data_IF_033966773134
#
_entry.id   IF_033966773134
#
_cell.length_a   1.000
_cell.length_b   1.000
_cell.length_c   1.000
_cell.angle_alpha   90.00
_cell.angle_beta   90.00
_cell.angle_gamma   90.00
#
_symmetry.space_group_name_H-M   'P 1'
#
loop_
_entity.id
_entity.type
_entity.pdbx_description
1 polymer ?
#
# COMPACT_ATOMS: atom_id res chain seq x y z
N UNK A 1 -15.80 -7.00 -9.38
CA UNK A 1 -14.33 -6.24 -9.42
C UNK A 1 -15.00 -4.64 -9.92
N UNK A 2 -14.91 -3.74 -9.05
CA UNK A 2 -15.37 -2.89 -10.37
C UNK A 2 -14.38 -2.08 -11.19
N UNK A 3 -14.26 -1.60 -12.38
CA UNK A 3 -13.59 -1.83 -13.69
C UNK A 3 -12.52 -0.70 -13.38
N UNK A 4 -12.32 -0.05 -12.14
CA UNK A 4 -11.36 0.85 -11.91
C UNK A 4 -10.26 0.31 -11.09
N UNK A 5 -10.94 -1.06 -10.28
CA UNK A 5 -9.77 -1.73 -9.57
C UNK A 5 -8.63 -3.08 -10.07
N UNK A 6 -9.43 -3.05 -11.53
CA UNK A 6 -8.46 -3.91 -12.02
C UNK A 6 -7.61 -2.69 -13.08
N UNK A 7 -7.59 -1.85 -13.25
CA UNK A 7 -6.81 -0.67 -13.77
C UNK A 7 -5.89 -0.41 -12.47
N UNK A 8 -6.13 -0.19 -11.63
CA UNK A 8 -5.02 0.03 -10.25
C UNK A 8 -4.14 -1.05 -10.07
N UNK A 9 -5.04 -2.48 -10.06
CA UNK A 9 -3.70 -3.57 -9.73
C UNK A 9 -2.95 -3.60 -10.99
N UNK A 10 -3.36 -3.24 -11.90
CA UNK A 10 -2.40 -3.46 -13.52
C UNK A 10 -1.80 -2.33 -13.29
N UNK A 11 -1.75 -0.91 -12.87
CA UNK A 11 -0.72 0.12 -12.80
C UNK A 11 0.14 -0.55 -11.41
N UNK A 12 -0.20 -1.05 -10.46
CA UNK A 12 0.48 -1.11 -9.46
C UNK A 12 1.39 -2.32 -10.13
N UNK A 13 1.55 -3.09 -10.38
CA UNK A 13 2.01 -4.69 -11.26
C UNK A 13 3.38 -3.69 -12.35
N UNK A 14 3.03 -2.50 -13.21
CA UNK A 14 3.50 -2.19 -13.82
C UNK A 14 4.64 -1.69 -13.02
N UNK A 15 4.41 -0.85 -11.85
CA UNK A 15 5.44 0.08 -11.29
C UNK A 15 6.20 -0.83 -10.38
N UNK A 16 5.44 -2.03 -10.06
CA UNK A 16 6.70 -2.71 -9.39
C UNK A 16 7.87 -3.63 -10.44
N UNK A 17 7.52 -3.94 -11.71
CA UNK A 17 7.97 -4.19 -12.30
C UNK A 17 8.91 -3.27 -13.01
N UNK A 18 8.57 -2.09 -13.54
CA UNK A 18 9.34 -1.08 -13.69
C UNK A 18 10.62 -0.55 -12.58
N UNK A 19 9.71 -0.80 -11.58
CA UNK A 19 10.90 -0.59 -10.10
C UNK A 19 11.77 -1.32 -9.67
N UNK A 20 11.73 -2.87 -10.23
CA UNK A 20 12.83 -3.67 -9.88
C UNK A 20 13.25 -3.94 -11.02
N UNK A 21 13.42 -3.93 -11.79
CA UNK A 21 14.59 -3.66 -13.27
C UNK A 21 15.36 -2.09 -13.12
N UNK A 22 14.44 -1.09 -12.24
CA UNK A 22 15.37 -0.01 -12.34
C UNK A 22 16.51 0.11 -11.34
N UNK A 23 15.96 -0.76 -10.48
CA UNK A 23 17.51 -1.08 -9.19
C UNK A 23 17.55 -2.07 -8.67
N UNK A 24 17.73 -3.34 -9.51
CA UNK A 24 18.47 -4.52 -9.51
C UNK A 24 17.62 -5.29 -8.64
N UNK A 25 16.54 -5.25 -7.96
CA UNK A 25 16.32 -5.95 -6.88
C UNK A 25 14.94 -6.40 -7.25
N UNK A 26 14.66 -7.75 -6.61
CA UNK A 26 13.66 -8.56 -7.26
C UNK A 26 11.92 -8.17 -6.09
N UNK A 27 11.06 -8.49 -7.36
CA UNK A 27 10.63 -8.16 -7.39
C UNK A 27 9.10 -7.76 -6.11
N UNK A 28 9.41 -8.97 -5.19
CA UNK A 28 8.85 -8.97 -3.84
C UNK A 28 9.26 -7.85 -3.00
N UNK A 29 10.69 -7.27 -3.14
CA UNK A 29 11.24 -6.25 -2.09
C UNK A 29 10.62 -4.80 -2.76
N UNK A 30 10.39 -4.94 -4.04
CA UNK A 30 9.71 -3.53 -4.98
C UNK A 30 8.41 -3.00 -4.14
N UNK A 31 7.61 -4.53 -4.26
CA UNK A 31 5.84 -4.74 -3.92
C UNK A 31 6.06 -4.15 -2.34
N UNK A 32 7.03 -4.96 -1.60
CA UNK A 32 7.19 -4.58 0.12
C UNK A 32 7.16 -2.71 0.47
N UNK A 33 8.23 -2.43 -0.43
CA UNK A 33 8.46 -1.26 -0.31
C UNK A 33 7.16 -0.07 -0.75
N UNK A 34 6.27 -0.60 -2.10
CA UNK A 34 5.41 0.18 -2.44
C UNK A 34 4.11 -0.06 -1.57
N UNK A 35 4.23 -1.04 -0.55
CA UNK A 35 3.37 -1.26 0.46
C UNK A 35 3.20 -0.56 1.32
N UNK A 36 4.69 -0.37 2.17
CA UNK A 36 5.03 0.30 3.32
C UNK A 36 5.02 1.63 2.85
N UNK A 37 5.47 2.18 1.59
CA UNK A 37 5.35 3.68 1.32
C UNK A 37 3.90 4.56 1.09
N UNK A 38 3.03 3.25 0.91
CA UNK A 38 1.25 3.51 0.36
C UNK A 38 0.85 3.82 2.25
N UNK A 39 1.37 3.13 2.92
CA UNK A 39 0.84 2.66 4.85
C UNK A 39 1.48 4.01 5.39
N UNK A 40 2.41 4.17 5.61
CA UNK A 40 3.53 5.40 6.05
C UNK A 40 2.60 6.57 5.30
N UNK A 41 2.66 7.24 3.69
CA UNK A 41 1.94 8.26 3.40
C UNK A 41 0.47 8.69 3.95
N UNK A 42 -0.11 7.36 3.95
CA UNK A 42 -1.87 7.34 4.89
C UNK A 42 -1.24 8.02 6.44
N UNK A 43 -0.41 7.40 6.57
CA UNK A 43 -0.47 7.54 8.36
C UNK A 43 -0.21 9.24 8.90
N UNK A 44 0.85 9.85 7.37
CA UNK A 44 1.42 10.70 7.89
C UNK A 44 0.30 12.01 7.25
N UNK A 45 -1.09 11.47 6.59
CA UNK A 45 -1.72 12.37 5.81
C UNK A 45 -3.35 11.89 7.07
N UNK A 46 -3.24 10.92 7.96
CA UNK A 46 -4.32 10.76 8.70
C UNK A 46 -5.12 11.75 9.51
N UNK A 47 -4.21 12.89 9.78
CA UNK A 47 -4.85 13.93 10.47
C UNK A 47 -5.61 14.70 9.20
N UNK A 48 -5.77 14.71 8.07
CA UNK A 48 -6.55 15.71 7.49
C UNK A 48 -7.88 15.18 7.01
N UNK A 49 -7.82 13.43 7.74
CA UNK A 49 -9.23 12.93 7.65
C UNK A 49 -10.19 13.01 8.51
N UNK A 50 -9.53 13.18 9.95
CA UNK A 50 -10.02 14.22 10.99
C UNK A 50 -11.30 14.74 11.07
N UNK A 51 -12.13 14.79 11.91
CA UNK A 51 -12.99 15.50 11.75
C UNK A 51 -13.30 16.94 11.53
N UNK A 52 -13.59 17.84 11.39
CA UNK A 52 -13.46 19.30 11.05
C UNK A 52 -11.82 19.57 10.35
N UNK A 53 -11.08 18.57 9.84
CA UNK A 53 -10.06 18.89 8.90
C UNK A 53 -10.07 18.59 7.57
N UNK A 54 -9.20 19.04 6.94
CA UNK A 54 -9.39 19.40 5.58
C UNK A 54 -9.91 18.55 4.34
N UNK A 55 -9.54 17.12 4.95
CA UNK A 55 -10.59 15.96 3.99
C UNK A 55 -11.90 15.55 4.69
N UNK A 56 -12.12 15.93 5.92
CA UNK A 56 -13.45 15.69 6.02
C UNK A 56 -13.96 17.34 7.17
N UNK A 57 -14.23 18.19 6.62
CA UNK A 57 -14.69 19.29 7.11
C UNK A 57 -16.25 19.25 7.74
N UNK A 58 -17.09 18.33 7.77
CA UNK A 58 -18.47 18.34 7.88
C UNK A 58 -18.33 17.28 9.28
N UNK A 59 -17.07 17.24 9.77
CA UNK A 59 -16.99 16.64 10.80
C UNK A 59 -17.46 15.14 10.69
N UNK A 60 -17.84 14.88 10.00
CA UNK A 60 -18.01 13.25 9.64
C UNK A 60 -17.39 12.22 10.12
N UNK A 61 -17.97 10.95 11.41
CA UNK A 61 -17.10 10.36 12.24
C UNK A 61 -16.93 9.07 11.48
N UNK A 62 -17.93 8.72 10.44
CA UNK A 62 -17.86 7.76 9.26
C UNK A 62 -16.67 7.52 8.67
N UNK A 63 -16.36 8.84 7.93
CA UNK A 63 -15.36 8.96 6.88
C UNK A 63 -13.91 8.88 7.96
N UNK A 64 -14.06 9.38 9.23
CA UNK A 64 -12.71 9.28 9.88
C UNK A 64 -12.59 7.50 10.90
N UNK A 65 -13.38 6.51 10.93
CA UNK A 65 -13.36 5.43 11.06
C UNK A 65 -12.72 4.78 9.92
N UNK A 66 -13.47 4.73 8.86
CA UNK A 66 -12.93 4.15 7.16
C UNK A 66 -11.66 4.62 7.20
N UNK A 67 -11.06 5.55 7.40
CA UNK A 67 -9.24 5.81 7.19
C UNK A 67 -8.74 4.87 8.13
N UNK A 68 -8.82 5.25 9.12
CA UNK A 68 -8.39 4.55 10.55
C UNK A 68 -8.42 2.48 9.76
N UNK A 69 -9.71 2.52 9.40
CA UNK A 69 -9.61 0.74 9.10
C UNK A 69 -8.50 0.56 7.32
N UNK A 70 -8.83 2.04 6.81
CA UNK A 70 -7.95 1.25 5.44
C UNK A 70 -6.85 1.51 5.84
N UNK A 71 -6.33 2.41 6.73
CA UNK A 71 -4.62 2.83 7.17
C UNK A 71 -4.46 1.32 7.66
N UNK A 72 -5.24 0.89 8.76
CA UNK A 72 -4.92 -0.72 9.40
C UNK A 72 -4.99 -1.61 8.46
N UNK A 73 -5.77 -1.87 7.70
CA UNK A 73 -5.19 -2.60 5.86
C UNK A 73 -3.94 -2.11 5.06
N UNK A 74 -3.76 -1.35 5.00
CA UNK A 74 -2.55 -1.22 4.86
C UNK A 74 -1.15 -1.62 5.08
N UNK A 75 -0.93 -1.37 6.57
CA UNK A 75 -0.34 -1.90 7.41
C UNK A 75 -0.34 -3.49 7.29
N UNK A 76 -1.63 -4.31 7.61
CA UNK A 76 -1.84 -5.79 7.39
C UNK A 76 -1.24 -6.37 6.36
N UNK A 77 -1.50 -5.28 4.60
CA UNK A 77 -0.91 -5.90 3.75
C UNK A 77 0.28 -5.82 3.46
N UNK A 78 1.39 -4.60 4.40
CA UNK A 78 2.91 -4.95 4.21
C UNK A 78 3.36 -5.64 4.47
N UNK A 79 2.76 -5.95 5.99
CA UNK A 79 3.08 -7.50 6.92
C UNK A 79 3.11 -8.40 6.81
N UNK A 80 1.77 -8.70 5.93
CA UNK A 80 1.72 -9.82 5.10
C UNK A 80 2.60 -10.16 4.17
N UNK A 81 2.93 -9.26 3.46
CA UNK A 81 4.01 -9.43 2.01
C UNK A 81 5.51 -9.72 3.10
N UNK A 82 6.14 -9.15 4.08
CA UNK A 82 6.90 -8.78 5.13
C UNK A 82 6.97 -10.59 5.21
N UNK A 83 6.17 -10.93 6.33
CA UNK A 83 5.98 -12.74 6.44
C UNK A 83 6.12 -13.17 5.43
N UNK A 84 5.46 -13.22 3.82
CA UNK A 84 5.81 -14.03 2.77
C UNK A 84 7.44 -13.94 2.28
N UNK A 85 7.89 -12.89 2.52
CA UNK A 85 9.42 -13.15 2.27
C UNK A 85 10.18 -13.77 3.31
N UNK A 86 9.88 -13.86 4.48
CA UNK A 86 10.89 -14.40 5.52
C UNK A 86 10.05 -15.95 5.58
N UNK A 87 8.62 -16.23 4.99
CA UNK A 87 8.60 -17.49 5.24
C UNK A 87 9.08 -18.74 3.67
N UNK A 88 8.79 -17.89 2.72
CA UNK A 88 9.08 -18.17 1.61
C UNK A 88 10.25 -17.38 0.79
N UNK A 89 11.71 -17.72 1.17
CA UNK A 89 13.42 -17.18 0.49
C UNK A 89 12.79 -17.37 -0.96
N UNK A 90 12.67 -18.60 -1.23
CA UNK A 90 12.21 -18.64 -2.82
C UNK A 90 11.38 -17.18 -3.60
N UNK A 91 10.75 -16.14 -3.15
CA UNK A 91 10.08 -15.32 -3.87
C UNK A 91 11.38 -14.58 -4.20
N UNK A 92 11.95 -14.30 -3.10
CA UNK A 92 13.60 -13.33 -3.51
C UNK A 92 14.47 -14.06 -5.21
N UNK A 93 14.11 -15.05 -5.44
CA UNK A 93 14.52 -15.45 -6.62
C UNK A 93 14.15 -14.59 -7.94
N UNK A 94 12.91 -14.14 -7.78
CA UNK A 94 12.28 -13.73 -8.35
C UNK A 94 12.15 -12.03 -8.99
N UNK A 95 12.58 -11.34 -10.00
CA UNK A 95 12.79 -10.03 -9.97
C UNK A 95 13.68 -9.93 -11.27
N UNK A 96 14.17 -8.71 -11.70
CA UNK A 96 15.28 -8.16 -12.12
C UNK A 96 16.70 -9.01 -11.72
#
# INVERSE_FOLDING_TARGET
MKKNTIKSIAFVAVITVAASLVADIPYIYTLCGISVWVAVGHLITLDDDMPGEWSNPDENKKHWHQSLLILFCKFAVALLIGILIFVFPVLVKFGA
#
